data_IF_888810602881
#
_entry.id   IF_888810602881
#
_cell.length_a   1.000
_cell.length_b   1.000
_cell.length_c   1.000
_cell.angle_alpha   90.00
_cell.angle_beta   90.00
_cell.angle_gamma   90.00
#
_symmetry.space_group_name_H-M   'P 1'
#
loop_
_entity.id
_entity.type
_entity.pdbx_description
1 polymer ?
#
# COMPACT_ATOMS: atom_id res chain seq x y z
N UNK A 1 27.57 27.16 -5.58
CA UNK A 1 26.12 27.72 -6.51
C UNK A 1 25.74 26.92 -7.58
N UNK A 2 24.69 26.42 -8.03
CA UNK A 2 24.47 25.45 -9.17
C UNK A 2 25.23 25.96 -10.61
N UNK A 3 26.35 25.54 -10.79
CA UNK A 3 26.42 26.24 -11.57
C UNK A 3 26.26 25.44 -13.09
N UNK A 4 25.48 26.22 -13.57
CA UNK A 4 25.47 26.18 -15.34
C UNK A 4 25.75 24.76 -16.07
N UNK A 5 24.74 24.08 -15.94
CA UNK A 5 24.84 22.77 -16.96
C UNK A 5 23.50 22.72 -18.10
N UNK A 6 23.52 23.45 -19.16
CA UNK A 6 22.93 23.08 -20.36
C UNK A 6 23.15 21.57 -20.73
N UNK A 7 22.56 20.54 -20.19
CA UNK A 7 22.25 18.94 -21.41
C UNK A 7 21.20 18.80 -21.32
N UNK A 8 20.75 18.33 -22.68
CA UNK A 8 19.77 17.79 -23.07
C UNK A 8 19.20 17.09 -22.54
N UNK A 9 17.34 17.69 -21.82
CA UNK A 9 16.65 16.66 -21.41
C UNK A 9 15.35 17.13 -21.38
N UNK A 10 14.98 17.31 -22.53
CA UNK A 10 13.81 17.47 -23.01
C UNK A 10 12.81 16.70 -22.83
N UNK A 11 11.81 17.09 -21.59
CA UNK A 11 10.83 16.42 -21.37
C UNK A 11 10.91 15.91 -19.69
N UNK A 12 11.26 16.36 -18.68
CA UNK A 12 10.34 16.10 -17.26
C UNK A 12 10.31 17.80 -16.78
N UNK A 13 9.09 18.33 -16.13
CA UNK A 13 9.61 19.32 -15.34
C UNK A 13 9.72 18.76 -13.57
N UNK A 14 10.62 17.90 -13.43
CA UNK A 14 11.04 17.40 -12.18
C UNK A 14 11.71 18.34 -11.08
N UNK A 15 11.44 18.71 -9.75
CA UNK A 15 11.79 19.90 -9.02
C UNK A 15 13.52 19.41 -8.88
N UNK A 16 14.40 20.03 -8.57
CA UNK A 16 16.13 19.49 -8.56
C UNK A 16 15.96 19.19 -6.55
N UNK A 17 16.53 18.30 -6.41
CA UNK A 17 16.54 17.76 -4.83
C UNK A 17 17.52 18.98 -4.00
N UNK A 18 18.46 19.37 -4.90
CA UNK A 18 19.31 20.06 -4.44
C UNK A 18 18.97 21.30 -4.04
N UNK A 19 17.88 21.77 -5.32
CA UNK A 19 17.64 23.43 -4.72
C UNK A 19 16.29 23.63 -4.61
N UNK A 20 15.35 22.33 -4.49
CA UNK A 20 13.99 22.35 -3.86
C UNK A 20 13.78 21.00 -3.17
N UNK A 21 14.61 20.83 -1.87
CA UNK A 21 14.08 19.07 -1.44
C UNK A 21 13.20 18.86 -1.14
N UNK A 22 12.40 20.22 -0.24
CA UNK A 22 10.55 20.11 0.00
C UNK A 22 9.88 19.54 -1.33
N UNK A 23 9.76 20.66 -2.31
CA UNK A 23 8.98 19.77 -3.61
C UNK A 23 9.23 19.16 -4.13
N UNK A 24 10.64 18.26 -4.02
CA UNK A 24 10.81 16.87 -4.43
C UNK A 24 10.34 16.23 -3.57
N UNK A 25 10.63 15.96 -2.08
CA UNK A 25 9.79 15.20 -1.77
C UNK A 25 8.63 14.98 -1.67
N UNK A 26 7.67 16.22 -1.74
CA UNK A 26 6.28 16.36 -1.70
C UNK A 26 5.71 15.35 -3.34
N UNK A 27 6.49 16.22 -4.28
CA UNK A 27 5.92 15.29 -5.69
C UNK A 27 6.01 13.55 -5.52
N UNK A 28 7.41 13.00 -4.83
CA UNK A 28 7.34 11.60 -5.14
C UNK A 28 6.25 10.85 -3.77
N UNK A 29 6.45 11.73 -2.41
CA UNK A 29 4.78 11.16 -1.64
C UNK A 29 3.57 11.33 -2.48
N UNK A 30 2.84 12.54 -3.29
CA UNK A 30 2.17 12.27 -4.37
C UNK A 30 2.12 11.20 -5.44
N UNK A 31 3.19 10.87 -5.31
CA UNK A 31 3.29 9.86 -6.54
C UNK A 31 3.17 8.71 -5.77
N UNK A 32 3.77 8.43 -4.32
CA UNK A 32 3.38 7.02 -3.60
C UNK A 32 2.19 7.27 -3.07
N UNK A 33 1.26 8.32 -3.07
CA UNK A 33 -0.04 8.00 -2.51
C UNK A 33 -1.03 7.39 -3.83
N UNK A 34 -0.75 8.25 -5.28
CA UNK A 34 -0.98 7.25 -6.37
C UNK A 34 -0.70 6.05 -6.27
N UNK A 35 0.33 5.66 -6.45
CA UNK A 35 0.67 4.09 -6.44
C UNK A 35 -0.27 3.53 -5.09
N UNK A 36 -0.53 4.00 -4.16
CA UNK A 36 -1.01 2.95 -3.09
C UNK A 36 -2.72 3.13 -3.64
N UNK A 37 -3.54 4.10 -4.41
CA UNK A 37 -4.53 4.37 -4.82
C UNK A 37 -5.14 2.95 -5.38
N UNK A 38 -3.98 3.12 -6.45
CA UNK A 38 -3.95 1.98 -7.44
C UNK A 38 -3.66 0.74 -7.17
N UNK A 39 -3.48 0.02 -5.92
CA UNK A 39 -3.19 -1.18 -5.02
C UNK A 39 -1.83 -1.63 -5.72
N UNK A 40 -0.71 -1.05 -5.65
CA UNK A 40 0.39 -1.46 -5.77
C UNK A 40 1.25 -1.82 -4.61
N UNK A 41 2.08 -3.27 -4.41
CA UNK A 41 2.84 -3.21 -3.75
C UNK A 41 3.72 -2.46 -3.37
N UNK A 42 4.68 -2.22 -2.54
CA UNK A 42 5.93 -1.48 -2.30
C UNK A 42 6.60 -1.40 -3.30
N UNK A 43 7.07 -3.15 -3.94
CA UNK A 43 8.14 -3.14 -4.77
C UNK A 43 7.54 -2.55 -6.42
N UNK A 44 6.09 -2.63 -6.68
CA UNK A 44 6.12 -2.47 -7.75
C UNK A 44 5.76 -0.74 -7.95
N UNK A 45 5.44 0.42 -6.49
CA UNK A 45 5.35 1.32 -6.60
C UNK A 45 6.74 1.76 -6.82
N UNK A 46 7.82 1.32 -6.51
CA UNK A 46 8.71 1.27 -6.49
C UNK A 46 9.72 1.19 -7.83
N UNK A 47 9.07 0.39 -8.62
CA UNK A 47 9.52 -0.19 -10.13
C UNK A 47 8.72 0.97 -11.06
N UNK A 48 7.55 0.82 -10.79
CA UNK A 48 6.74 2.04 -11.34
C UNK A 48 7.37 3.23 -11.33
N UNK A 49 7.40 4.22 -10.24
CA UNK A 49 8.38 5.27 -9.97
C UNK A 49 9.94 5.70 -10.92
N UNK A 50 10.61 3.92 -10.79
CA UNK A 50 11.64 4.08 -11.51
C UNK A 50 11.59 4.44 -13.50
N UNK A 51 10.89 3.27 -13.50
CA UNK A 51 10.31 3.51 -15.00
C UNK A 51 9.53 4.98 -15.75
N UNK A 52 8.16 5.31 -14.92
CA UNK A 52 8.04 6.11 -15.74
C UNK A 52 7.94 7.45 -14.64
N UNK A 53 9.16 7.48 -13.69
CA UNK A 53 9.35 9.39 -13.10
C UNK A 53 10.68 9.24 -13.27
N UNK A 54 11.46 8.10 -13.32
CA UNK A 54 13.02 8.17 -13.48
C UNK A 54 13.24 8.72 -12.09
N UNK A 55 12.81 8.39 -10.68
CA UNK A 55 13.23 8.58 -9.49
C UNK A 55 14.05 7.27 -9.19
N UNK A 56 14.84 7.65 -8.71
CA UNK A 56 15.79 6.13 -8.09
C UNK A 56 15.31 5.44 -6.90
N UNK A 57 15.30 4.19 -7.06
CA UNK A 57 14.37 3.25 -6.33
C UNK A 57 14.67 4.11 -4.85
N UNK A 58 16.36 3.79 -4.32
CA UNK A 58 16.67 4.27 -3.04
C UNK A 58 16.11 5.35 -2.78
N UNK A 59 15.74 6.45 -3.30
CA UNK A 59 14.80 7.86 -2.84
C UNK A 59 13.50 7.09 -2.59
N UNK A 60 12.88 6.31 -3.40
CA UNK A 60 11.09 6.18 -3.17
C UNK A 60 10.95 4.95 -1.62
N UNK A 61 12.03 4.15 -1.92
CA UNK A 61 12.21 3.79 -0.47
C UNK A 61 12.41 4.53 0.92
N UNK A 62 13.42 5.38 0.31
CA UNK A 62 12.95 6.32 1.71
C UNK A 62 12.31 6.84 2.28
N UNK A 63 11.78 7.68 1.00
CA UNK A 63 10.10 8.37 1.27
C UNK A 63 9.37 7.37 2.17
N UNK A 64 9.06 6.27 1.12
CA UNK A 64 8.13 5.60 1.52
C UNK A 64 8.24 5.03 3.02
N UNK A 65 9.82 4.87 3.36
CA UNK A 65 9.74 4.27 5.41
C UNK A 65 9.54 5.65 6.05
N UNK A 66 9.69 6.39 5.36
CA UNK A 66 9.56 7.69 6.12
C UNK A 66 8.11 8.26 6.64
N UNK A 67 6.80 7.34 5.60
CA UNK A 67 5.42 7.81 5.15
C UNK A 67 4.88 5.93 6.60
N UNK A 68 5.72 5.19 6.40
CA UNK A 68 5.35 3.85 6.90
C UNK A 68 5.58 3.86 8.53
N UNK A 69 6.32 5.12 8.83
CA UNK A 69 6.84 5.52 10.60
C UNK A 69 5.56 6.46 10.82
N UNK A 70 5.37 7.36 10.06
CA UNK A 70 4.40 8.37 10.40
C UNK A 70 2.74 7.77 10.34
N UNK A 71 2.60 6.52 9.61
CA UNK A 71 1.43 6.13 9.90
C UNK A 71 1.55 4.93 9.74
N UNK A 72 1.87 4.29 10.92
CA UNK A 72 2.31 2.70 10.87
C UNK A 72 0.81 1.62 10.97
N UNK A 73 -0.57 2.45 11.42
CA UNK A 73 -2.08 1.47 11.19
C UNK A 73 -2.15 1.47 9.70
N UNK A 74 -2.03 2.40 9.21
CA UNK A 74 -2.13 2.44 7.80
C UNK A 74 -1.69 1.45 6.63
N UNK A 75 -0.59 1.69 7.25
CA UNK A 75 0.51 0.74 6.09
C UNK A 75 0.58 -0.55 6.71
N UNK A 76 0.34 -0.98 7.53
CA UNK A 76 0.53 -2.63 8.40
C UNK A 76 -1.29 -3.65 7.96
N UNK A 77 -2.53 -2.14 7.74
CA UNK A 77 -4.04 -2.62 6.94
C UNK A 77 -3.29 -2.63 5.60
N UNK A 78 -2.85 -1.89 4.82
CA UNK A 78 -2.37 -2.18 3.26
C UNK A 78 -1.24 -2.84 2.98
N UNK A 79 -0.92 -3.26 3.81
CA UNK A 79 -0.16 -4.83 3.42
C UNK A 79 -0.39 -6.00 3.42
N UNK A 80 -1.38 -6.53 4.60
CA UNK A 80 -2.31 -7.32 4.91
C UNK A 80 -3.24 -6.97 3.83
N UNK A 81 -3.71 -6.27 3.26
CA UNK A 81 -4.79 -5.82 2.01
C UNK A 81 -4.40 -7.37 0.57
N UNK A 82 -2.64 -6.77 0.83
CA UNK A 82 -2.56 -7.92 -0.14
C UNK A 82 -2.05 -9.56 -0.39
N UNK A 83 -2.41 -10.00 1.18
CA UNK A 83 -2.43 -11.21 1.80
C UNK A 83 -3.82 -12.01 1.32
N UNK A 84 -3.78 -12.95 0.88
CA UNK A 84 -5.00 -13.91 0.33
C UNK A 84 -5.66 -13.74 2.27
N UNK A 85 -6.98 -14.06 2.85
CA UNK A 85 -7.90 -13.61 3.46
C UNK A 85 -7.24 -14.92 4.19
N UNK A 86 -6.71 -14.77 5.72
CA UNK A 86 -6.15 -16.45 6.41
C UNK A 86 -7.55 -17.19 6.46
N UNK A 87 -7.06 -17.97 5.94
CA UNK A 87 -8.34 -19.23 6.61
C UNK A 87 -8.86 -18.76 8.26
N UNK A 88 -10.06 -18.43 8.24
CA UNK A 88 -10.45 -18.20 9.89
C UNK A 88 -10.43 -18.87 10.88
N UNK A 89 -8.90 -18.89 11.58
CA UNK A 89 -9.22 -19.88 12.82
C UNK A 89 -10.15 -19.45 13.75
N UNK A 90 -11.85 -20.08 13.14
CA UNK A 90 -12.93 -19.79 13.77
C UNK A 90 -12.66 -21.26 14.76
N UNK A 91 -12.25 -20.59 16.31
CA UNK A 91 -12.58 -21.23 17.36
C UNK A 91 -14.07 -21.38 17.71
N UNK A 92 -14.83 -22.15 16.83
CA UNK A 92 -15.65 -22.52 17.04
C UNK A 92 -15.67 -24.05 17.61
N UNK A 93 -16.07 -23.89 19.07
CA UNK A 93 -16.35 -25.92 19.20
C UNK A 93 -17.11 -26.27 18.94
N UNK A 94 -16.92 -27.27 18.22
CA UNK A 94 -17.51 -28.29 17.54
C UNK A 94 -18.89 -29.41 18.26
N UNK A 95 -18.74 -28.49 19.71
CA UNK A 95 -19.71 -29.28 20.82
C UNK A 95 -21.04 -28.59 20.64
N UNK A 96 -21.22 -27.29 20.14
CA UNK A 96 -22.12 -26.49 20.13
C UNK A 96 -23.54 -26.37 18.72
N UNK A 97 -22.89 -27.04 17.77
CA UNK A 97 -23.20 -27.10 16.30
C UNK A 97 -24.35 -28.25 16.46
N UNK A 98 -24.24 -29.27 17.39
CA UNK A 98 -25.45 -30.24 17.62
C UNK A 98 -26.83 -30.30 17.97
N UNK A 99 -26.61 -29.30 18.85
CA UNK A 99 -27.90 -28.83 20.05
C UNK A 99 -29.19 -27.85 18.77
N UNK A 100 -28.66 -27.48 17.67
CA UNK A 100 -29.17 -26.52 17.14
C UNK A 100 -30.00 -27.21 16.29
N UNK A 101 -29.27 -28.44 15.42
CA UNK A 101 -30.22 -28.79 14.33
C UNK A 101 -31.45 -30.34 15.20
N UNK A 102 -31.42 -30.46 16.13
CA UNK A 102 -32.33 -31.15 17.56
C UNK A 102 -33.29 -30.09 17.59
N UNK A 103 -33.21 -28.77 17.81
CA UNK A 103 -34.49 -28.30 17.91
C UNK A 103 -35.48 -27.37 16.50
N UNK A 104 -34.62 -27.24 15.27
CA UNK A 104 -35.17 -27.02 14.11
C UNK A 104 -36.27 -28.26 13.76
N UNK A 105 -36.12 -29.32 13.98
CA UNK A 105 -36.77 -30.77 13.65
C UNK A 105 -37.88 -30.41 14.20
N UNK A 106 -38.30 -30.29 15.53
CA UNK A 106 -39.36 -30.59 15.72
C UNK A 106 -40.28 -30.04 15.95
N UNK A 107 -40.51 -28.63 14.98
CA UNK A 107 -41.35 -27.63 15.02
C UNK A 107 -41.94 -28.01 13.33
N UNK A 108 -41.41 -29.04 12.66
CA UNK A 108 -42.03 -28.96 11.19
C UNK A 108 -43.23 -30.25 10.60
N UNK A 109 -43.13 -30.70 11.66
CA UNK A 109 -44.34 -31.47 11.60
C UNK A 109 -45.45 -32.17 12.66
N UNK A 110 -46.47 -31.03 12.78
CA UNK A 110 -47.56 -31.29 13.26
C UNK A 110 -48.93 -31.08 12.36
N UNK A 111 -49.99 -31.81 11.92
CA UNK A 111 -50.84 -31.69 11.22
C UNK A 111 -52.03 -31.20 12.26
#
# INVERSE_FOLDING_TARGET
MCTTHHDDQSQHNLPCLHCDPHSYIRMIQHLIERCIILRMSRDECVKALDRHASILPPVTLTVWRGLERENKDFFEAYEHSFSPPEPFSSGYNSSEIAKVDEKVTTMKTLP
#
